data_IF_353542577300
#
_entry.id   IF_353542577300
#
_cell.length_a   1.000
_cell.length_b   1.000
_cell.length_c   1.000
_cell.angle_alpha   90.00
_cell.angle_beta   90.00
_cell.angle_gamma   90.00
#
_symmetry.space_group_name_H-M   'P 1'
#
loop_
_entity.id
_entity.type
_entity.pdbx_description
1 polymer ?
#
# COMPACT_ATOMS: atom_id res chain seq x y z
N UNK A 1 -6.93 -4.33 2.16
CA UNK A 1 -6.13 -5.10 3.07
C UNK A 1 -4.70 -4.92 2.57
N UNK A 2 -3.81 -5.34 3.65
CA UNK A 2 -2.49 -4.94 3.13
C UNK A 2 -1.99 -6.15 2.29
N UNK A 3 -0.83 -6.29 1.25
CA UNK A 3 -0.12 -7.08 0.85
C UNK A 3 0.69 -6.83 0.58
N UNK A 4 2.09 -7.96 1.29
CA UNK A 4 3.54 -7.78 0.93
C UNK A 4 4.35 -8.69 0.58
N UNK A 5 4.63 -7.95 -1.01
CA UNK A 5 5.33 -8.86 -2.13
C UNK A 5 6.82 -9.98 -1.38
N UNK A 6 7.10 -9.32 -0.44
CA UNK A 6 8.78 -9.72 -0.07
C UNK A 6 8.25 -9.42 2.16
N UNK A 7 7.46 -10.18 2.73
CA UNK A 7 7.24 -9.54 3.87
C UNK A 7 8.61 -10.16 4.44
N UNK A 8 9.11 -9.59 5.65
CA UNK A 8 10.04 -9.32 6.56
C UNK A 8 10.18 -10.71 6.88
N UNK A 9 11.13 -11.46 7.28
CA UNK A 9 12.98 -11.42 6.65
C UNK A 9 13.38 -11.27 5.16
N UNK A 10 12.22 -11.70 3.87
CA UNK A 10 13.06 -12.22 3.02
C UNK A 10 13.91 -11.22 2.62
N UNK A 11 14.55 -11.06 1.59
CA UNK A 11 15.42 -10.19 0.70
C UNK A 11 14.51 -9.45 -0.37
N UNK A 12 14.60 -8.25 -0.10
CA UNK A 12 14.01 -6.94 -1.03
C UNK A 12 14.76 -6.80 -2.17
N UNK A 13 13.87 -6.32 -2.84
CA UNK A 13 14.84 -6.11 -4.46
C UNK A 13 15.58 -4.75 -3.92
N UNK A 14 17.14 -4.65 -5.33
CA UNK A 14 17.32 -3.05 -5.24
C UNK A 14 17.25 -2.84 -6.19
N UNK A 15 17.26 -0.99 -6.60
CA UNK A 15 16.85 -0.61 -7.64
C UNK A 15 17.74 -0.06 -8.82
N UNK A 16 18.86 -1.04 -8.85
CA UNK A 16 20.20 -0.65 -9.21
C UNK A 16 19.88 -1.84 -9.64
N UNK A 17 19.35 -2.65 -9.69
CA UNK A 17 19.39 -4.59 -10.03
C UNK A 17 18.43 -4.22 -11.16
N UNK A 18 19.38 -5.00 -12.58
CA UNK A 18 18.38 -5.61 -14.04
C UNK A 18 16.76 -5.78 -13.56
N UNK A 19 16.34 -6.45 -12.83
CA UNK A 19 15.06 -6.56 -12.59
C UNK A 19 14.02 -6.01 -12.48
N UNK A 20 14.45 -4.70 -11.58
CA UNK A 20 13.76 -3.76 -11.11
C UNK A 20 13.88 -2.95 -12.35
N UNK A 21 14.79 -2.23 -12.70
CA UNK A 21 15.01 -1.37 -13.95
C UNK A 21 14.46 -1.61 -15.26
N UNK A 22 14.72 -3.09 -15.82
CA UNK A 22 13.67 -3.71 -16.40
C UNK A 22 12.24 -3.64 -16.63
N UNK A 23 11.48 -4.19 -15.52
CA UNK A 23 10.54 -3.95 -15.14
C UNK A 23 9.61 -2.82 -15.16
N UNK A 24 10.63 -1.49 -14.23
CA UNK A 24 9.92 -0.22 -14.34
C UNK A 24 9.73 0.57 -15.53
N UNK A 25 11.02 0.21 -16.54
CA UNK A 25 11.10 0.46 -18.30
C UNK A 25 10.03 0.19 -18.96
N UNK A 26 9.89 -1.29 -19.01
CA UNK A 26 8.60 -1.91 -19.84
C UNK A 26 7.45 -1.98 -19.52
N UNK A 27 7.07 -2.05 -17.97
CA UNK A 27 5.82 -2.01 -17.90
C UNK A 27 5.21 -1.11 -16.84
N UNK A 28 6.16 -0.31 -15.90
CA UNK A 28 5.39 0.40 -14.57
C UNK A 28 5.28 1.72 -15.32
N UNK A 29 6.39 2.61 -16.41
CA UNK A 29 6.24 3.49 -16.67
C UNK A 29 5.56 3.83 -17.70
N UNK A 30 5.02 3.12 -18.67
CA UNK A 30 4.17 3.07 -19.47
C UNK A 30 3.17 3.19 -18.96
N UNK A 31 2.66 2.28 -17.99
CA UNK A 31 1.22 2.39 -17.56
C UNK A 31 1.30 3.67 -16.99
N UNK A 32 1.68 4.07 -15.96
CA UNK A 32 1.98 5.27 -15.12
C UNK A 32 1.67 6.35 -16.28
N UNK A 33 2.37 6.60 -17.23
CA UNK A 33 2.47 7.87 -18.33
C UNK A 33 1.07 7.78 -18.63
N UNK A 34 0.15 6.71 -19.11
CA UNK A 34 -0.83 6.49 -19.48
C UNK A 34 -2.32 6.79 -18.82
N UNK A 35 -1.58 6.74 -17.47
CA UNK A 35 -2.62 6.88 -16.22
C UNK A 35 -2.28 8.47 -15.89
N UNK A 36 -1.21 9.04 -16.12
CA UNK A 36 -1.24 10.72 -15.43
C UNK A 36 -0.17 10.54 -14.07
N UNK A 37 0.14 8.81 -13.67
CA UNK A 37 0.47 8.83 -12.09
C UNK A 37 1.89 9.35 -12.13
N UNK A 38 2.43 10.39 -11.42
CA UNK A 38 3.97 10.97 -11.47
C UNK A 38 4.56 10.52 -10.78
N UNK A 39 4.91 8.48 -11.08
CA UNK A 39 5.84 7.95 -10.02
C UNK A 39 7.37 7.61 -10.63
N UNK A 40 8.17 7.64 -9.88
CA UNK A 40 9.48 7.24 -10.10
C UNK A 40 9.72 5.78 -9.31
N UNK A 41 10.74 4.84 -10.03
CA UNK A 41 11.25 3.86 -9.09
C UNK A 41 12.12 4.51 -8.20
N UNK A 42 11.79 4.19 -6.96
CA UNK A 42 12.40 4.92 -5.65
C UNK A 42 13.94 4.58 -5.70
N UNK A 43 15.12 5.32 -4.89
CA UNK A 43 16.45 5.34 -5.19
C UNK A 43 16.74 4.69 -3.73
N UNK A 44 15.71 4.44 -3.17
CA UNK A 44 16.30 3.31 -2.00
C UNK A 44 16.99 1.91 -1.93
N UNK A 45 18.18 1.54 -1.45
CA UNK A 45 18.57 0.68 -1.86
C UNK A 45 19.23 -0.29 -0.40
N UNK A 46 18.57 -1.42 -0.12
CA UNK A 46 17.62 -2.03 -0.76
C UNK A 46 16.23 -1.52 -0.53
N UNK A 47 15.43 -2.12 -1.58
CA UNK A 47 14.08 -1.82 -1.36
C UNK A 47 13.53 -1.82 0.56
N UNK A 48 12.55 -0.96 1.21
CA UNK A 48 12.22 -0.85 1.97
C UNK A 48 11.17 -1.92 2.79
N UNK A 49 11.30 -2.72 3.92
CA UNK A 49 10.16 -3.92 4.13
C UNK A 49 8.98 -2.51 4.59
N UNK A 50 7.80 -2.80 4.34
CA UNK A 50 6.13 -2.20 4.18
C UNK A 50 5.60 -2.67 5.70
N UNK A 51 5.93 -3.76 6.52
CA UNK A 51 5.66 -3.73 7.49
C UNK A 51 5.67 -2.59 8.26
N UNK A 52 6.95 -1.79 8.80
CA UNK A 52 6.12 -0.53 9.83
C UNK A 52 5.14 0.64 9.41
N UNK A 53 5.63 0.48 7.55
CA UNK A 53 4.64 1.61 6.97
C UNK A 53 3.17 0.61 7.49
N UNK A 54 2.69 0.04 7.29
CA UNK A 54 1.82 -0.80 7.39
C UNK A 54 1.45 -0.88 9.03
N UNK A 55 1.96 -0.90 9.67
CA UNK A 55 1.85 -0.57 11.39
C UNK A 55 1.60 0.44 11.40
N UNK A 56 1.59 1.75 10.97
CA UNK A 56 1.17 3.07 10.88
C UNK A 56 0.28 3.66 10.17
N UNK A 57 0.04 2.47 9.30
CA UNK A 57 -1.42 3.24 8.31
C UNK A 57 -2.66 2.07 9.66
N UNK A 58 -2.42 0.85 10.35
CA UNK A 58 -3.31 0.67 11.16
C UNK A 58 -3.33 1.77 12.41
N UNK A 59 -2.65 2.60 12.72
CA UNK A 59 -2.27 3.56 13.68
C UNK A 59 -3.27 4.44 13.32
N UNK A 60 -3.27 4.83 12.01
CA UNK A 60 -3.45 5.82 11.05
C UNK A 60 -5.19 5.65 11.16
N UNK A 61 -5.66 4.32 10.86
CA UNK A 61 -7.02 3.63 10.68
C UNK A 61 -7.73 4.32 12.22
N UNK A 62 -7.43 3.92 13.37
CA UNK A 62 -8.02 4.11 14.37
C UNK A 62 -8.00 5.54 14.96
N UNK A 63 -6.92 6.34 14.09
CA UNK A 63 -7.41 8.03 14.45
C UNK A 63 -8.12 8.75 13.33
N UNK A 64 -9.19 8.06 12.76
CA UNK A 64 -9.53 8.43 11.26
C UNK A 64 -9.27 8.75 10.29
N UNK A 65 -7.70 8.56 10.53
CA UNK A 65 -6.63 9.06 9.34
C UNK A 65 -6.12 8.09 8.14
N UNK A 66 -6.53 7.23 8.32
CA UNK A 66 -5.82 5.67 7.36
C UNK A 66 -6.05 6.14 5.70
N UNK A 67 -6.98 6.58 5.07
CA UNK A 67 -6.28 7.19 3.64
C UNK A 67 -5.45 8.06 3.66
N UNK A 68 -5.23 9.51 4.44
CA UNK A 68 -4.66 10.20 4.51
C UNK A 68 -3.16 10.12 4.54
N UNK A 69 -2.64 9.18 5.63
CA UNK A 69 -1.38 8.60 5.65
C UNK A 69 -1.44 7.90 4.45
N UNK A 70 -2.30 6.68 4.01
CA UNK A 70 -1.81 5.50 3.11
C UNK A 70 -1.30 6.24 1.76
N UNK A 71 -2.20 7.60 1.20
CA UNK A 71 -1.89 7.90 -0.10
C UNK A 71 -0.57 9.06 0.38
N UNK A 72 -0.11 9.42 1.38
CA UNK A 72 1.09 10.28 1.80
C UNK A 72 2.15 9.71 1.81
N UNK A 73 2.14 8.27 2.66
CA UNK A 73 3.32 7.25 1.82
C UNK A 73 3.83 7.01 0.58
N UNK A 74 2.65 6.78 -0.33
CA UNK A 74 2.73 6.31 -1.25
C UNK A 74 3.45 7.36 -1.94
N UNK A 75 2.68 8.71 -1.88
CA UNK A 75 3.82 10.09 -2.46
C UNK A 75 5.17 10.17 -1.84
N UNK A 76 5.13 9.83 -0.25
CA UNK A 76 6.90 9.97 0.10
C UNK A 76 7.45 8.92 -0.86
N UNK A 77 7.11 7.78 -1.05
CA UNK A 77 8.12 6.52 -1.70
C UNK A 77 8.06 7.03 -2.73
N UNK A 78 7.09 6.61 -3.49
CA UNK A 78 7.26 6.60 -4.99
C UNK A 78 7.25 8.23 -6.10
N UNK A 79 7.16 9.19 -5.25
CA UNK A 79 7.35 10.74 -6.22
C UNK A 79 8.13 11.53 -5.28
N UNK A 80 9.04 10.99 -4.17
CA UNK A 80 9.65 11.77 -3.08
C UNK A 80 10.97 11.22 -3.21
N UNK A 81 10.77 10.03 -3.38
CA UNK A 81 11.89 9.08 -2.92
C UNK A 81 12.44 8.80 -1.08
N UNK A 82 11.33 8.72 -0.47
CA UNK A 82 11.75 8.72 1.09
C UNK A 82 11.60 7.28 1.26
N UNK A 83 12.77 6.86 2.40
CA UNK A 83 12.84 5.44 2.50
C UNK A 83 11.54 5.10 4.03
N UNK A 84 10.20 4.59 3.24
CA UNK A 84 9.51 4.23 4.02
C UNK A 84 9.80 3.12 5.13
N UNK A 85 10.51 2.59 4.88
CA UNK A 85 11.47 1.46 6.33
C UNK A 85 11.87 2.16 7.70
N UNK A 86 12.15 3.47 7.39
CA UNK A 86 12.76 4.07 8.41
C UNK A 86 11.48 4.75 9.38
N UNK A 87 11.28 4.85 10.87
CA UNK A 87 10.09 5.11 11.53
C UNK A 87 10.49 6.94 11.68
N UNK A 88 11.67 7.40 11.66
CA UNK A 88 11.72 8.92 11.85
C UNK A 88 11.00 9.27 9.92
N UNK A 89 11.27 9.10 8.96
CA UNK A 89 10.47 9.38 7.83
C UNK A 89 9.11 8.98 8.36
N UNK A 90 8.43 7.45 8.79
CA UNK A 90 7.03 7.48 8.88
C UNK A 90 6.46 8.32 9.69
N UNK A 91 6.91 8.97 10.80
CA UNK A 91 6.53 9.92 11.79
C UNK A 91 6.34 11.56 11.38
N UNK A 92 7.52 11.52 10.60
CA UNK A 92 7.25 12.97 9.36
C UNK A 92 5.84 12.92 8.67
N UNK A 93 5.67 12.06 8.38
CA UNK A 93 4.60 11.49 7.18
C UNK A 93 3.06 11.44 7.62
N UNK A 94 3.31 11.29 9.00
CA UNK A 94 2.15 10.88 9.84
C UNK A 94 2.02 12.20 10.28
N UNK A 95 2.73 13.15 10.69
CA UNK A 95 2.70 14.37 10.90
C UNK A 95 2.23 15.60 10.50
N UNK A 96 2.20 14.91 9.19
CA UNK A 96 2.21 16.09 7.98
C UNK A 96 0.72 15.86 7.46
N UNK A 97 -0.04 14.60 7.65
CA UNK A 97 -1.35 14.27 7.60
C UNK A 97 -2.42 14.56 9.01
N UNK A 98 -2.08 15.70 9.98
CA UNK A 98 -2.40 15.58 11.00
C UNK A 98 -1.99 14.97 12.41
N UNK A 99 -1.54 13.57 12.15
CA UNK A 99 -1.20 12.14 13.31
C UNK A 99 -0.24 13.34 14.39
N UNK A 100 -0.44 12.82 15.91
CA UNK A 100 0.40 12.93 16.58
C UNK A 100 1.75 12.57 16.29
N UNK A 101 2.61 13.10 16.23
CA UNK A 101 4.12 12.83 15.67
C UNK A 101 5.02 11.55 16.98
N UNK A 102 4.76 12.14 17.87
CA UNK A 102 5.30 11.49 19.35
C UNK A 102 4.70 10.47 19.66
N UNK A 103 3.22 10.46 19.56
CA UNK A 103 2.23 9.22 19.91
C UNK A 103 2.27 8.19 18.88
N UNK A 104 2.64 8.64 17.85
CA UNK A 104 2.92 7.42 16.21
C UNK A 104 4.62 6.93 16.17
N UNK A 105 5.27 7.78 16.84
CA UNK A 105 6.78 7.40 16.98
C UNK A 105 6.75 6.08 17.72
N UNK A 106 6.57 6.80 18.96
CA UNK A 106 5.75 5.39 19.81
C UNK A 106 5.27 4.19 19.71
N UNK A 107 4.07 4.44 18.77
CA UNK A 107 3.35 3.39 18.63
C UNK A 107 4.49 2.37 17.61
N UNK A 108 5.19 2.83 17.09
CA UNK A 108 6.13 2.17 15.85
C UNK A 108 7.21 1.36 16.74
N UNK A 109 8.00 2.15 17.88
CA UNK A 109 8.88 1.95 18.41
C UNK A 109 8.37 0.85 19.09
N UNK A 110 7.58 0.42 19.57
CA UNK A 110 6.83 0.17 20.97
C UNK A 110 6.11 -1.78 19.92
N UNK A 111 6.10 -1.37 18.68
CA UNK A 111 5.36 -1.86 17.74
C UNK A 111 3.89 -2.72 17.78
N UNK A 112 3.22 -1.91 18.63
CA UNK A 112 1.93 -1.32 18.96
C UNK A 112 0.87 -2.09 18.01
N UNK A 113 1.03 -2.01 16.84
CA UNK A 113 -0.27 -2.31 15.83
C UNK A 113 0.56 -3.54 14.87
N UNK A 114 1.67 -4.07 15.68
CA UNK A 114 2.38 -5.71 14.90
C UNK A 114 0.93 -6.56 14.71
N UNK A 115 0.54 -7.24 16.14
CA UNK A 115 -0.03 -7.78 15.75
C UNK A 115 -1.73 -7.78 14.64
N UNK A 116 -2.52 -6.68 15.01
CA UNK A 116 -3.07 -5.90 14.09
C UNK A 116 -2.66 -6.29 12.26
N UNK A 117 -1.45 -5.78 12.26
CA UNK A 117 -0.80 -5.45 11.14
C UNK A 117 -0.97 -7.45 10.57
N UNK A 118 -0.46 -7.90 11.17
CA UNK A 118 -0.06 -9.76 11.05
C UNK A 118 -1.53 -10.33 10.84
N UNK A 119 -2.75 -9.66 11.54
CA UNK A 119 -3.89 -10.88 11.18
C UNK A 119 -4.52 -9.80 9.92
N UNK A 120 -4.46 -8.85 9.51
CA UNK A 120 -4.62 -8.31 8.71
C UNK A 120 -3.84 -8.62 7.35
N UNK A 121 -2.94 -9.09 7.09
CA UNK A 121 -2.34 -9.91 6.08
C UNK A 121 -2.03 -11.08 6.25
N UNK A 122 -2.20 -12.08 7.36
CA UNK A 122 -3.42 -13.62 7.28
C UNK A 122 -4.39 -13.17 6.52
N UNK A 123 -5.86 -12.99 6.60
CA UNK A 123 -6.51 -12.09 5.85
C UNK A 123 -6.88 -11.98 4.74
N UNK A 124 -5.79 -11.02 4.25
CA UNK A 124 -5.58 -11.09 2.92
C UNK A 124 -5.27 -12.61 2.20
N UNK A 125 -4.41 -12.86 2.50
CA UNK A 125 -3.61 -14.41 2.28
C UNK A 125 -4.63 -15.69 2.02
N UNK A 126 -4.94 -15.57 3.44
CA UNK A 126 -5.74 -16.85 3.71
C UNK A 126 -7.31 -17.01 3.34
N UNK A 127 -8.07 -15.94 3.96
CA UNK A 127 -9.23 -16.15 3.42
C UNK A 127 -9.99 -15.33 2.62
N UNK A 128 -9.55 -13.91 2.11
CA UNK A 128 -9.25 -13.53 1.17
C UNK A 128 -8.87 -14.13 -0.57
N UNK A 129 -7.72 -15.04 -0.26
CA UNK A 129 -7.03 -15.38 -1.14
C UNK A 129 -6.41 -14.05 -2.11
N UNK A 130 -5.74 -13.41 -1.48
CA UNK A 130 -5.02 -12.69 -2.83
C UNK A 130 -3.53 -13.25 -2.91
N UNK A 131 -3.98 -13.86 -4.02
CA UNK A 131 -2.54 -14.13 -4.54
C UNK A 131 -1.67 -13.17 -5.58
N UNK A 132 -2.19 -11.63 -5.48
CA UNK A 132 -1.47 -10.51 -6.56
C UNK A 132 -2.36 -9.54 -6.61
N UNK A 133 -1.79 -8.61 -6.76
CA UNK A 133 -2.08 -6.92 -6.73
C UNK A 133 -1.68 -6.38 -8.07
N UNK A 134 -2.37 -5.77 -8.50
CA UNK A 134 -4.11 -4.94 -7.63
C UNK A 134 -4.78 -6.26 -7.41
N UNK A 135 -5.76 -6.43 -7.07
CA UNK A 135 -6.71 -6.69 -7.03
C UNK A 135 -7.63 -6.25 -6.18
N UNK A 136 -9.37 -6.50 -6.48
CA UNK A 136 -10.55 -5.36 -6.35
C UNK A 136 -11.19 -6.84 -6.03
N UNK A 137 -12.16 -6.38 -4.79
CA UNK A 137 -13.38 -7.32 -4.06
C UNK A 137 -14.49 -6.01 -4.06
N UNK A 138 -15.19 -6.47 -4.97
CA UNK A 138 -16.86 -5.60 -4.69
C UNK A 138 -17.74 -6.43 -5.12
N UNK A 139 -18.60 -6.61 -3.67
CA UNK A 139 -19.58 -7.39 -3.44
C UNK A 139 -19.12 -8.65 -3.38
N UNK A 140 -19.41 -9.53 -4.33
CA UNK A 140 -19.28 -11.44 -5.02
C UNK A 140 -18.08 -11.45 -6.11
N UNK A 141 -17.75 -10.27 -6.50
CA UNK A 141 -17.09 -10.15 -7.68
C UNK A 141 -15.19 -9.24 -7.34
N UNK A 142 -14.81 -10.37 -7.68
CA UNK A 142 -13.37 -11.01 -7.77
C UNK A 142 -12.81 -9.83 -8.97
N UNK A 143 -12.07 -9.12 -9.24
CA UNK A 143 -11.24 -8.87 -10.53
C UNK A 143 -9.87 -8.66 -10.25
N UNK A 144 -8.93 -8.98 -11.00
CA UNK A 144 -7.35 -9.37 -10.99
C UNK A 144 -6.90 -8.42 -11.92
N UNK A 145 -5.81 -7.70 -11.43
CA UNK A 145 -5.32 -6.72 -12.46
C UNK A 145 -5.05 -5.45 -12.26
N UNK A 146 -4.88 -4.39 -13.34
CA UNK A 146 -5.25 -2.84 -13.83
C UNK A 146 -6.77 -3.47 -14.38
N UNK A 147 -7.62 -2.46 -13.80
CA UNK A 147 -9.18 -2.63 -14.42
C UNK A 147 -9.27 -1.28 -14.85
N UNK A 148 -9.97 -0.92 -16.16
CA UNK A 148 -10.11 0.42 -16.83
C UNK A 148 -11.35 0.76 -15.95
N UNK A 149 -11.71 2.13 -16.12
CA UNK A 149 -12.81 2.76 -15.16
C UNK A 149 -13.88 2.46 -14.97
N UNK A 150 -13.78 1.99 -16.68
CA UNK A 150 -15.51 1.60 -16.75
C UNK A 150 -16.10 0.58 -16.34
N UNK A 151 -14.91 -0.38 -16.31
CA UNK A 151 -15.04 -1.87 -15.71
C UNK A 151 -15.55 -1.68 -14.09
N UNK A 152 -14.67 -0.84 -13.26
CA UNK A 152 -14.74 -0.82 -11.84
C UNK A 152 -16.22 0.19 -11.91
N UNK A 153 -16.61 0.81 -12.51
CA UNK A 153 -17.71 1.68 -12.03
C UNK A 153 -18.84 0.66 -12.62
N UNK A 154 -18.84 -0.58 -13.66
CA UNK A 154 -20.00 -1.37 -14.00
C UNK A 154 -20.40 -2.75 -12.88
N UNK A 155 -19.69 -2.74 -11.81
CA UNK A 155 -19.22 -4.01 -11.22
C UNK A 155 -19.87 -3.25 -9.81
N UNK A 156 -19.19 -1.75 -9.68
CA UNK A 156 -19.96 -1.05 -8.15
C UNK A 156 -21.31 -1.02 -9.01
N UNK A 157 -21.53 -0.68 -9.43
CA UNK A 157 -23.20 -0.26 -9.85
C UNK A 157 -23.99 -1.73 -9.67
N UNK A 158 -23.61 -2.57 -10.27
CA UNK A 158 -24.13 -4.08 -10.03
C UNK A 158 -24.17 -4.45 -8.63
N UNK A 159 -22.92 -4.21 -7.80
CA UNK A 159 -23.21 -5.06 -6.68
C UNK A 159 -24.08 -3.66 -5.96
N UNK A 160 -24.18 -2.41 -5.69
CA UNK A 160 -25.33 -1.34 -5.24
C UNK A 160 -26.34 -2.10 -5.66
N UNK A 161 -26.71 -2.49 -6.70
CA UNK A 161 -28.20 -2.67 -7.23
C UNK A 161 -28.70 -4.00 -6.62
N UNK A 162 -27.43 -5.04 -6.31
CA UNK A 162 -27.99 -6.52 -5.69
C UNK A 162 -27.84 -6.10 -4.22
N UNK A 163 -27.54 -4.82 -3.40
CA UNK A 163 -27.71 -4.27 -1.67
C UNK A 163 -28.79 -3.97 -1.63
N UNK A 164 -29.49 -3.14 -2.93
CA UNK A 164 -30.45 -2.19 -2.46
C UNK A 164 -31.53 -3.36 -2.66
N UNK A 165 -31.68 -4.52 -3.03
CA UNK A 165 -32.58 -5.32 -3.54
C UNK A 165 -33.10 -6.61 -2.46
N UNK A 166 -32.01 -6.54 -1.59
CA UNK A 166 -31.81 -7.63 -0.36
C UNK A 166 -32.52 -6.59 1.04
#
# INVERSE_FOLDING_TARGET
>A
MPFELRPYPNETLRPEGDYLQRAWQQRVYPVARRMGVPIKLPPVSPQPHTHLAFEGCQYAKDHGKGNDYNHRVLKGFFVEGQDIGQIDVLTKLAGEVGLNEQEFEEALRTRQYRQAHQQALRHAYEEAGVTGVPMFVIGDQTLTGLQARETLEAVIEEALAASKGR
#
